data_IF_074780576919
#
_entry.id   IF_074780576919
#
_cell.length_a   1.000
_cell.length_b   1.000
_cell.length_c   1.000
_cell.angle_alpha   90.00
_cell.angle_beta   90.00
_cell.angle_gamma   90.00
#
_symmetry.space_group_name_H-M   'P 1'
#
loop_
_entity.id
_entity.type
_entity.pdbx_description
1 polymer ?
#
# COMPACT_ATOMS: atom_id res chain seq x y z
N UNK A 1 -12.64 5.24 23.90
CA UNK A 1 -11.91 4.41 23.58
C UNK A 1 -11.53 4.83 22.04
N UNK A 2 -10.65 4.57 21.72
CA UNK A 2 -9.03 5.48 20.54
C UNK A 2 -10.26 4.70 19.10
N UNK A 3 -10.22 5.57 18.27
CA UNK A 3 -10.85 4.84 16.62
C UNK A 3 -9.69 5.22 15.91
N UNK A 4 -10.42 4.70 14.71
CA UNK A 4 -9.08 4.00 13.66
C UNK A 4 -9.79 4.13 12.22
N UNK A 5 -9.52 4.33 11.51
CA UNK A 5 -10.28 4.17 9.89
C UNK A 5 -9.15 3.52 9.01
N UNK A 6 -9.40 2.65 8.64
CA UNK A 6 -8.57 1.86 7.53
C UNK A 6 -9.50 2.02 6.22
N UNK A 7 -8.70 2.02 5.17
CA UNK A 7 -9.25 2.28 3.95
C UNK A 7 -8.72 0.64 3.31
N UNK A 8 -9.71 0.20 2.41
CA UNK A 8 -8.99 -0.97 1.77
C UNK A 8 -9.69 -2.38 2.80
N UNK A 9 -10.25 -2.67 3.49
CA UNK A 9 -9.78 -3.71 4.04
C UNK A 9 -10.78 -4.84 3.76
N UNK A 10 -11.35 -5.55 2.27
CA UNK A 10 -12.07 -6.85 1.80
C UNK A 10 -11.11 -7.50 1.87
N UNK A 11 -9.56 -7.35 2.03
CA UNK A 11 -8.91 -9.03 1.95
C UNK A 11 -7.41 -8.07 2.84
N UNK A 12 -6.26 -9.15 2.72
CA UNK A 12 -5.21 -8.93 2.62
C UNK A 12 -4.40 -8.20 4.16
N UNK A 13 -3.40 -6.97 3.65
CA UNK A 13 -2.92 -6.27 4.87
C UNK A 13 -4.15 -5.46 5.41
N UNK A 14 -5.50 -4.60 4.79
CA UNK A 14 -6.65 -4.03 5.11
C UNK A 14 -7.28 -5.10 6.33
N UNK A 15 -7.46 -5.88 5.92
CA UNK A 15 -8.36 -7.23 6.87
C UNK A 15 -7.07 -7.35 8.30
N UNK A 16 -5.76 -7.62 7.60
CA UNK A 16 -5.50 -7.82 8.98
C UNK A 16 -5.14 -6.83 10.13
N UNK A 17 -5.06 -5.50 9.61
CA UNK A 17 -4.95 -3.96 10.39
C UNK A 17 -6.19 -4.33 10.86
N UNK A 18 -7.75 -4.42 10.66
CA UNK A 18 -8.34 -4.32 10.86
C UNK A 18 -9.02 -5.18 12.43
N UNK A 19 -8.73 -6.37 11.92
CA UNK A 19 -9.00 -7.61 12.76
C UNK A 19 -8.00 -7.30 14.18
N UNK A 20 -6.61 -6.94 13.80
CA UNK A 20 -5.75 -6.68 14.54
C UNK A 20 -5.91 -5.87 15.57
N UNK A 21 -6.63 -4.33 15.37
CA UNK A 21 -6.99 -2.90 15.46
C UNK A 21 -7.84 -3.16 16.67
N UNK A 22 -9.02 -3.95 16.08
CA UNK A 22 -10.55 -4.50 16.99
C UNK A 22 -10.07 -5.41 17.86
N UNK A 23 -9.32 -6.54 17.90
CA UNK A 23 -8.95 -7.24 19.66
C UNK A 23 -7.60 -6.22 19.87
N UNK A 24 -7.37 -5.11 20.01
CA UNK A 24 -6.60 -4.37 20.69
C UNK A 24 -7.53 -3.26 21.71
N UNK A 25 -8.86 -3.31 21.00
CA UNK A 25 -9.73 -2.26 21.33
C UNK A 25 -10.13 -1.20 21.22
N UNK A 26 -9.38 -0.88 20.06
CA UNK A 26 -10.24 0.45 18.58
C UNK A 26 -11.24 -0.01 18.73
N UNK A 27 -12.12 1.02 18.83
CA UNK A 27 -13.46 1.23 17.64
C UNK A 27 -12.96 1.40 15.75
N UNK A 28 -12.72 0.80 15.31
CA UNK A 28 -12.73 -0.04 13.62
C UNK A 28 -13.19 0.57 12.68
N UNK A 29 -12.95 1.78 12.11
CA UNK A 29 -13.82 2.05 11.01
C UNK A 29 -13.22 1.37 9.21
N UNK A 30 -13.86 0.31 8.77
CA UNK A 30 -13.14 -0.64 7.94
C UNK A 30 -13.76 -0.16 6.58
N UNK A 31 -13.21 0.38 5.43
CA UNK A 31 -13.61 0.51 3.98
C UNK A 31 -13.44 -0.31 3.31
N UNK A 32 -14.26 -0.49 2.36
CA UNK A 32 -14.32 -1.00 1.10
C UNK A 32 -15.36 -0.88 -0.12
N UNK A 33 -14.77 -1.43 -1.31
CA UNK A 33 -15.23 0.09 -2.00
C UNK A 33 -16.97 -1.02 -2.78
N UNK A 34 -16.91 -2.38 -2.83
CA UNK A 34 -17.69 -3.40 -2.94
C UNK A 34 -18.87 -3.80 -2.01
N UNK A 35 -20.18 -2.94 -2.25
CA UNK A 35 -21.13 -3.91 -1.24
C UNK A 35 -21.21 -5.16 -0.23
N UNK A 36 -21.02 -5.77 -1.22
CA UNK A 36 -20.23 -7.43 -0.58
C UNK A 36 -19.45 -7.73 0.18
N UNK A 37 -18.45 -6.99 0.10
CA UNK A 37 -17.34 -6.93 1.19
C UNK A 37 -17.31 -5.87 2.72
N UNK A 38 -18.76 -4.91 2.27
CA UNK A 38 -18.70 -3.69 3.42
C UNK A 38 -19.78 -5.09 4.19
N UNK A 39 -20.75 -5.63 3.30
CA UNK A 39 -21.44 -6.47 4.39
C UNK A 39 -21.23 -7.72 5.14
N UNK A 40 -19.86 -8.24 4.80
CA UNK A 40 -19.46 -9.17 5.06
C UNK A 40 -17.89 -8.39 6.37
N UNK A 41 -17.43 -7.51 6.20
CA UNK A 41 -17.31 -6.37 7.10
C UNK A 41 -17.83 -6.60 8.47
N UNK A 42 -19.06 -6.02 8.00
CA UNK A 42 -20.33 -5.56 9.19
C UNK A 42 -20.84 -7.02 9.78
N UNK A 43 -21.04 -7.99 9.28
CA UNK A 43 -21.33 -9.00 9.80
C UNK A 43 -19.86 -10.10 10.90
N UNK A 44 -18.41 -9.38 10.59
CA UNK A 44 -17.26 -9.53 11.43
C UNK A 44 -17.61 -8.49 12.86
N UNK A 45 -18.80 -7.32 12.85
CA UNK A 45 -18.86 -6.63 13.53
C UNK A 45 -18.08 -5.02 13.69
N UNK A 46 -17.06 -4.81 12.32
CA UNK A 46 -16.55 -3.25 12.47
C UNK A 46 -17.93 -2.37 11.75
N UNK A 47 -17.84 -1.17 11.89
CA UNK A 47 -17.74 -0.20 11.83
C UNK A 47 -17.81 -0.39 10.13
N UNK A 48 -18.80 0.22 9.39
CA UNK A 48 -18.17 0.12 7.76
C UNK A 48 -18.85 0.99 6.92
N UNK A 49 -17.80 0.95 5.93
CA UNK A 49 -17.83 2.49 4.96
C UNK A 49 -17.69 1.91 3.49
N UNK A 50 -18.92 1.97 2.84
CA UNK A 50 -18.35 1.88 1.67
C UNK A 50 -17.60 2.96 1.06
N UNK A 51 -16.51 2.56 0.47
CA UNK A 51 -15.87 4.00 0.13
C UNK A 51 -14.70 3.65 -1.25
N UNK A 52 -14.82 4.20 -2.31
CA UNK A 52 -14.11 4.16 -3.12
C UNK A 52 -12.71 5.79 -2.86
N UNK A 53 -11.56 4.99 -2.44
CA UNK A 53 -10.95 6.47 -1.71
C UNK A 53 -10.63 7.68 -3.16
N UNK A 54 -11.15 7.52 -4.28
CA UNK A 54 -11.34 8.62 -5.62
C UNK A 54 -12.40 9.17 -5.63
N UNK A 55 -13.08 8.45 -4.67
CA UNK A 55 -14.15 9.58 -4.71
C UNK A 55 -14.21 10.54 -3.68
N UNK A 56 -14.48 11.73 -4.18
CA UNK A 56 -14.28 12.88 -3.30
C UNK A 56 -16.02 13.41 -2.68
N UNK A 57 -16.41 13.04 -3.15
CA UNK A 57 -18.39 13.28 -2.48
C UNK A 57 -18.05 12.08 -1.15
N UNK A 58 -17.94 10.55 -1.64
CA UNK A 58 -17.97 9.67 -0.35
C UNK A 58 -16.85 10.27 0.58
N UNK A 59 -16.17 10.61 0.33
CA UNK A 59 -15.14 11.16 1.58
C UNK A 59 -15.64 12.47 2.15
N UNK A 60 -16.31 13.47 1.66
CA UNK A 60 -16.94 14.49 2.12
C UNK A 60 -18.08 13.74 3.52
N UNK A 61 -18.59 12.69 2.72
CA UNK A 61 -19.73 12.19 3.43
C UNK A 61 -19.49 11.38 4.72
N UNK A 62 -18.61 10.98 4.89
CA UNK A 62 -17.26 10.39 5.86
C UNK A 62 -17.12 11.13 6.49
N UNK A 63 -16.21 12.26 6.34
CA UNK A 63 -15.41 13.40 6.90
C UNK A 63 -16.65 14.04 7.76
N UNK A 64 -18.03 14.26 7.41
CA UNK A 64 -19.30 14.66 8.29
C UNK A 64 -19.63 13.39 9.13
N UNK A 65 -19.43 12.26 9.24
CA UNK A 65 -19.87 11.21 10.06
C UNK A 65 -18.45 11.19 11.34
N UNK A 66 -17.35 11.47 10.96
CA UNK A 66 -16.47 11.42 12.07
C UNK A 66 -16.28 12.67 12.75
N UNK A 67 -16.43 12.58 13.84
CA UNK A 67 -16.33 13.72 15.00
C UNK A 67 -14.53 13.79 14.96
N UNK A 68 -14.15 13.11 15.82
CA UNK A 68 -12.70 12.87 15.83
C UNK A 68 -12.41 11.75 14.98
N UNK A 69 -10.92 11.24 15.01
CA UNK A 69 -10.30 10.74 14.08
C UNK A 69 -8.69 9.97 15.23
N UNK A 70 -8.32 9.04 15.90
CA UNK A 70 -7.17 9.19 15.97
C UNK A 70 -6.28 8.05 15.60
N UNK A 71 -6.71 7.46 14.42
CA UNK A 71 -5.85 6.93 13.81
C UNK A 71 -6.48 6.85 12.22
N UNK A 72 -5.71 7.45 10.99
CA UNK A 72 -6.14 6.83 9.58
C UNK A 72 -5.37 6.15 9.45
N UNK A 73 -5.53 4.83 8.40
CA UNK A 73 -4.62 3.95 7.85
C UNK A 73 -4.69 4.26 6.32
N UNK A 74 -4.41 4.76 5.77
CA UNK A 74 -4.14 4.68 4.06
C UNK A 74 -3.44 3.35 3.52
N UNK A 75 -4.36 2.54 3.62
CA UNK A 75 -3.86 1.16 3.03
C UNK A 75 -4.43 0.99 1.59
N UNK A 76 -5.44 1.34 1.07
CA UNK A 76 -5.80 1.26 -0.27
C UNK A 76 -4.77 1.38 -1.35
N UNK A 77 -5.04 0.19 -1.79
CA UNK A 77 -3.85 0.19 -3.09
C UNK A 77 -3.52 -1.42 -3.80
N UNK A 78 -3.23 -1.12 -4.89
CA UNK A 78 -3.38 -2.46 -5.61
C UNK A 78 -1.73 -2.07 -6.55
N UNK A 79 -1.37 -3.52 -6.87
CA UNK A 79 -0.11 -3.45 -7.34
C UNK A 79 -0.37 -3.82 -9.51
N UNK A 80 -0.09 -3.01 -10.02
CA UNK A 80 0.11 -3.10 -11.50
C UNK A 80 1.37 -3.37 -12.10
N UNK A 81 1.80 -4.84 -12.44
CA UNK A 81 2.24 -5.16 -13.41
C UNK A 81 2.88 -5.87 -14.41
N UNK A 82 3.76 -5.83 -14.91
CA UNK A 82 3.83 -5.20 -16.51
C UNK A 82 4.68 -4.37 -17.23
N UNK A 83 5.61 -4.88 -18.50
CA UNK A 83 6.27 -3.97 -19.24
C UNK A 83 5.94 -2.44 -19.31
N UNK A 84 6.33 -1.72 -19.00
CA UNK A 84 5.99 -0.26 -18.59
C UNK A 84 5.13 0.52 -19.31
N UNK A 85 5.64 0.38 -20.57
CA UNK A 85 5.17 0.64 -22.08
C UNK A 85 4.08 0.42 -22.66
N UNK A 86 3.61 -0.65 -22.43
CA UNK A 86 2.53 -1.51 -22.74
C UNK A 86 1.49 -1.25 -21.82
N UNK A 87 1.86 -0.95 -20.72
CA UNK A 87 0.65 -0.22 -19.60
C UNK A 87 0.61 1.18 -20.07
N UNK A 88 1.51 1.99 -19.86
CA UNK A 88 1.58 2.85 -21.22
C UNK A 88 0.86 4.54 -19.74
N UNK A 89 0.33 5.62 -20.19
CA UNK A 89 0.37 6.67 -19.35
C UNK A 89 -0.76 6.11 -18.72
N UNK A 90 -1.88 6.00 -19.16
CA UNK A 90 -3.28 5.19 -19.05
C UNK A 90 -3.33 4.16 -17.12
N UNK A 91 -2.14 3.10 -17.55
CA UNK A 91 -2.35 2.33 -16.58
C UNK A 91 -1.23 3.40 -15.57
N UNK A 92 -0.11 3.90 -15.65
CA UNK A 92 0.19 4.98 -14.61
C UNK A 92 -0.83 5.63 -13.82
N UNK A 93 -1.30 6.50 -14.52
CA UNK A 93 -2.69 7.26 -13.99
C UNK A 93 -3.62 6.50 -12.88
N UNK A 94 -4.03 5.31 -13.32
CA UNK A 94 -4.96 4.46 -12.59
C UNK A 94 -3.99 3.74 -11.47
N UNK A 95 -2.66 3.57 -11.22
CA UNK A 95 -1.98 3.53 -10.28
C UNK A 95 -1.69 4.42 -9.48
N UNK A 96 -1.55 5.39 -9.85
CA UNK A 96 -1.43 6.98 -9.22
C UNK A 96 -2.72 7.30 -8.60
N UNK A 97 -3.91 7.30 -9.08
CA UNK A 97 -5.18 7.80 -8.61
C UNK A 97 -5.18 7.00 -7.15
N UNK A 98 -5.27 5.72 -7.25
CA UNK A 98 -5.68 4.54 -6.22
C UNK A 98 -4.21 4.65 -5.09
N UNK A 99 -2.99 4.70 -5.69
CA UNK A 99 -1.97 4.40 -4.54
C UNK A 99 -1.71 5.87 -3.82
N UNK A 100 -1.62 7.07 -4.85
CA UNK A 100 -0.87 8.47 -4.28
C UNK A 100 -1.97 9.21 -4.20
N UNK A 101 -2.68 9.87 -5.01
CA UNK A 101 -3.89 11.00 -4.75
C UNK A 101 -4.73 10.36 -4.42
N UNK A 102 -5.67 8.86 -3.81
CA UNK A 102 -6.03 8.82 -2.73
C UNK A 102 -5.61 9.54 -1.18
N UNK A 103 -4.22 8.85 -1.19
CA UNK A 103 -3.74 9.75 -0.21
C UNK A 103 -3.93 11.04 0.84
N UNK A 104 -3.65 11.63 0.24
CA UNK A 104 -3.66 13.14 -0.22
C UNK A 104 -5.42 12.95 -0.07
N UNK A 105 -6.07 12.80 -0.70
CA UNK A 105 -7.55 12.94 -0.87
C UNK A 105 -8.46 12.37 0.37
N UNK A 106 -8.27 11.38 0.99
CA UNK A 106 -8.87 10.75 2.25
C UNK A 106 -8.14 11.69 3.04
N UNK A 107 -7.03 12.12 3.47
CA UNK A 107 -5.42 12.96 4.67
C UNK A 107 -6.51 14.47 4.78
N UNK A 108 -6.91 14.99 3.48
CA UNK A 108 -7.31 15.82 3.50
C UNK A 108 -9.06 16.50 3.64
N UNK A 109 -9.78 15.25 3.23
CA UNK A 109 -11.08 15.03 3.75
C UNK A 109 -11.07 15.23 5.34
N UNK A 110 -10.47 14.59 5.93
CA UNK A 110 -10.07 13.38 7.18
C UNK A 110 -9.28 14.41 8.03
N UNK A 111 -8.85 15.38 7.78
CA UNK A 111 -7.99 16.58 8.55
C UNK A 111 -8.45 17.38 9.66
N UNK A 112 -9.86 17.87 9.59
CA UNK A 112 -10.62 18.28 10.69
C UNK A 112 -10.71 17.12 12.00
N UNK A 113 -11.05 15.97 11.43
CA UNK A 113 -10.72 14.78 12.58
C UNK A 113 -9.81 14.62 13.36
N UNK A 114 -8.73 14.60 12.31
CA UNK A 114 -7.39 14.00 13.06
C UNK A 114 -6.79 15.04 13.54
N UNK A 115 -7.38 16.64 13.20
CA UNK A 115 -6.88 18.20 13.80
C UNK A 115 -7.13 18.00 15.30
N UNK A 116 -8.28 17.58 15.40
CA UNK A 116 -9.08 17.53 16.91
C UNK A 116 -8.70 16.19 18.03
N UNK A 117 -8.34 15.40 17.75
CA UNK A 117 -8.08 13.92 18.37
C UNK A 117 -5.89 14.37 18.42
N UNK A 118 -5.51 15.11 17.85
CA UNK A 118 -4.12 15.39 17.39
C UNK A 118 -3.29 13.78 17.10
N UNK A 119 -4.00 13.30 16.04
CA UNK A 119 -4.22 11.81 15.54
C UNK A 119 -2.85 11.24 15.12
N UNK A 120 -2.97 10.46 14.40
CA UNK A 120 -2.20 9.72 13.54
C UNK A 120 -2.40 9.54 12.10
N UNK A 121 -1.68 9.39 11.23
CA UNK A 121 -1.81 9.17 9.75
C UNK A 121 -0.81 8.28 9.51
N UNK A 122 -1.16 6.64 9.04
CA UNK A 122 -0.30 5.85 8.46
C UNK A 122 -0.63 5.39 7.43
N UNK A 123 0.46 5.93 6.37
CA UNK A 123 0.86 5.45 5.10
C UNK A 123 1.29 4.07 4.66
N UNK A 124 0.85 3.44 3.84
CA UNK A 124 0.85 1.60 3.03
C UNK A 124 1.77 1.88 2.23
N UNK A 125 3.07 2.24 2.38
CA UNK A 125 4.15 2.28 1.32
C UNK A 125 4.77 1.06 0.85
N UNK A 126 5.85 0.57 0.41
CA UNK A 126 6.38 -0.60 0.27
C UNK A 126 7.85 -0.25 -0.18
N UNK A 127 8.67 -1.71 0.30
CA UNK A 127 10.21 -1.52 -0.32
C UNK A 127 10.33 -1.45 -1.38
N UNK A 128 9.30 -1.66 -2.72
CA UNK A 128 9.51 -1.50 -4.48
C UNK A 128 9.17 0.01 -4.18
N UNK A 129 9.02 0.92 -3.18
CA UNK A 129 9.52 2.77 -3.49
C UNK A 129 10.89 2.72 -3.49
N UNK A 130 11.76 1.55 -2.72
CA UNK A 130 13.09 1.82 -2.29
C UNK A 130 13.77 0.49 -3.28
N UNK A 131 13.65 -0.24 -3.67
CA UNK A 131 13.81 -1.17 -4.56
C UNK A 131 13.21 -1.20 -6.15
N UNK A 132 13.58 -0.91 -7.26
CA UNK A 132 12.44 -0.60 -8.28
C UNK A 132 13.05 -2.18 -8.92
N UNK A 133 12.48 -2.68 -9.27
CA UNK A 133 12.30 -3.93 -10.26
C UNK A 133 11.47 -4.07 -11.72
N UNK A 134 12.51 -4.77 -12.93
CA UNK A 134 11.73 -4.53 -13.98
C UNK A 134 10.10 -5.23 -13.65
N UNK A 135 9.30 -4.81 -14.87
CA UNK A 135 7.49 -5.46 -14.83
C UNK A 135 6.95 -4.61 -13.63
N UNK A 136 7.19 -3.73 -12.87
CA UNK A 136 6.64 -2.85 -12.03
C UNK A 136 7.07 -1.49 -11.66
N UNK A 137 7.27 -1.06 -12.67
CA UNK A 137 7.68 0.10 -12.92
C UNK A 137 6.52 1.52 -12.29
N UNK A 138 5.25 1.38 -13.06
CA UNK A 138 3.93 2.02 -12.41
C UNK A 138 4.08 1.96 -10.50
N UNK A 139 4.25 0.72 -10.36
CA UNK A 139 3.85 0.40 -9.17
C UNK A 139 5.15 1.18 -7.89
N UNK A 140 6.55 0.50 -8.70
CA UNK A 140 7.51 1.34 -8.00
C UNK A 140 7.09 2.91 -7.63
N UNK A 141 7.54 3.45 -8.70
CA UNK A 141 7.10 4.35 -8.82
C UNK A 141 5.78 5.36 -7.64
N UNK A 142 4.87 4.74 -8.10
CA UNK A 142 3.59 4.88 -6.80
C UNK A 142 3.99 4.96 -5.71
N UNK A 143 4.78 4.18 -5.39
CA UNK A 143 5.18 3.69 -3.87
C UNK A 143 6.45 4.97 -3.61
N UNK A 144 7.23 5.23 -4.79
CA UNK A 144 8.71 5.99 -4.07
C UNK A 144 7.99 7.25 -3.97
N UNK A 145 6.48 7.63 -4.27
CA UNK A 145 5.51 9.28 -4.16
C UNK A 145 4.93 9.12 -3.01
N UNK A 146 4.77 7.78 -2.67
CA UNK A 146 4.16 7.68 -1.60
C UNK A 146 5.12 7.91 -0.09
N UNK A 147 5.95 7.24 0.04
CA UNK A 147 7.27 7.94 0.58
C UNK A 147 7.47 9.17 0.43
N UNK A 148 7.64 10.09 -0.62
CA UNK A 148 8.09 11.53 -0.85
C UNK A 148 6.57 12.48 0.06
N UNK A 149 5.37 12.05 -0.42
CA UNK A 149 4.45 12.10 0.24
C UNK A 149 4.10 12.53 2.03
N UNK A 150 4.78 11.06 2.72
CA UNK A 150 4.48 10.84 3.94
C UNK A 150 5.72 11.55 4.39
N UNK A 151 7.03 12.03 4.12
CA UNK A 151 8.31 12.88 4.21
C UNK A 151 7.28 14.72 4.69
N UNK A 152 6.28 14.55 3.54
CA UNK A 152 6.38 16.32 3.13
C UNK A 152 4.91 16.28 4.14
N UNK A 153 3.90 15.75 4.48
CA UNK A 153 3.15 15.47 5.12
C UNK A 153 3.37 15.47 6.53
N UNK A 154 4.29 14.44 7.03
CA UNK A 154 5.08 14.68 8.23
C UNK A 154 5.34 15.90 8.92
N UNK A 155 6.23 16.69 8.22
CA UNK A 155 6.57 18.21 8.08
C UNK A 155 5.43 18.92 8.32
N UNK A 156 4.66 18.95 7.20
CA UNK A 156 3.41 20.22 7.32
C UNK A 156 2.44 20.00 8.45
N UNK A 157 1.99 18.76 9.11
CA UNK A 157 1.10 18.28 9.68
C UNK A 157 1.13 18.50 11.37
N UNK A 158 3.08 18.65 11.47
CA UNK A 158 3.79 18.40 12.44
C UNK A 158 3.13 19.76 13.39
N UNK A 159 2.82 21.37 12.92
CA UNK A 159 2.06 22.54 13.25
C UNK A 159 0.67 22.13 14.39
N UNK A 160 0.13 21.00 13.59
CA UNK A 160 -1.28 20.58 13.95
C UNK A 160 -0.88 19.51 15.14
N UNK A 161 0.30 19.20 15.66
CA UNK A 161 0.55 17.86 16.28
C UNK A 161 -0.28 16.86 15.79
N UNK A 162 -0.47 16.23 14.85
CA UNK A 162 -0.98 15.43 13.67
C UNK A 162 0.37 14.63 13.62
N UNK A 163 0.65 13.15 13.61
CA UNK A 163 1.80 12.74 13.22
C UNK A 163 1.89 11.70 11.82
N UNK A 164 3.02 11.41 11.30
CA UNK A 164 2.99 10.48 10.75
C UNK A 164 4.00 9.46 10.56
N UNK A 165 3.67 8.33 10.16
CA UNK A 165 3.56 7.13 10.28
C UNK A 165 3.68 6.37 8.73
N UNK A 166 5.29 5.94 8.10
CA UNK A 166 5.08 5.40 7.09
C UNK A 166 5.59 3.80 7.26
N UNK A 167 4.74 3.16 7.02
CA UNK A 167 5.28 1.67 6.47
C UNK A 167 5.51 1.00 5.49
N UNK A 168 7.09 0.32 5.00
CA UNK A 168 7.62 -0.06 4.58
C UNK A 168 6.93 -2.35 4.29
N UNK A 169 5.76 -2.12 4.15
CA UNK A 169 6.26 -4.00 3.82
C UNK A 169 6.68 -4.39 2.69
N UNK A 170 7.56 -5.42 3.20
CA UNK A 170 8.13 -6.37 2.43
C UNK A 170 7.19 -7.21 1.50
N UNK A 171 7.83 -8.93 1.52
CA UNK A 171 7.01 -9.92 0.98
C UNK A 171 5.60 -10.17 2.00
N UNK A 172 4.44 -9.87 2.03
CA UNK A 172 2.91 -10.08 3.09
C UNK A 172 2.44 -11.19 2.40
N UNK A 173 2.21 -12.66 2.73
CA UNK A 173 0.81 -13.37 2.75
C UNK A 173 -0.32 -12.63 2.26
N UNK A 174 -0.85 -12.41 1.47
CA UNK A 174 -2.24 -11.81 0.69
C UNK A 174 -2.41 -12.11 -0.49
N UNK A 175 -3.55 -11.65 -0.97
CA UNK A 175 -4.01 -12.05 -2.67
C UNK A 175 -3.53 -11.22 -3.83
N UNK A 176 -2.65 -10.14 -3.03
CA UNK A 176 -1.86 -9.07 -3.71
C UNK A 176 -1.21 -9.44 -5.14
N UNK A 177 -0.59 -10.78 -4.76
CA UNK A 177 0.18 -11.20 -6.03
C UNK A 177 -0.71 -12.02 -7.10
N UNK A 178 -2.11 -12.44 -6.56
CA UNK A 178 -3.07 -13.25 -7.45
C UNK A 178 -3.40 -11.92 -8.07
N UNK A 179 -3.29 -10.75 -7.19
CA UNK A 179 -4.28 -9.48 -8.34
C UNK A 179 -3.61 -9.27 -9.54
N UNK A 180 -2.62 -8.72 -9.14
CA UNK A 180 -1.60 -8.41 -9.72
C UNK A 180 -1.02 -9.06 -10.98
N UNK A 181 -1.03 -10.62 -10.83
CA UNK A 181 -0.60 -11.64 -11.38
C UNK A 181 -2.10 -11.70 -12.59
N UNK A 182 -3.20 -11.34 -12.48
CA UNK A 182 -4.70 -11.39 -13.42
C UNK A 182 -4.48 -10.06 -13.88
N UNK A 183 -3.94 -9.06 -13.31
CA UNK A 183 -3.69 -7.60 -13.83
C UNK A 183 -2.94 -7.69 -15.41
N UNK A 184 -1.47 -8.18 -15.14
CA UNK A 184 -0.33 -8.99 -15.65
C UNK A 184 -1.14 -9.59 -17.13
N UNK A 185 -2.00 -10.38 -16.92
CA UNK A 185 -2.18 -11.92 -18.18
C UNK A 185 -3.21 -10.90 -18.74
N UNK A 186 -3.69 -9.89 -18.96
CA UNK A 186 -4.29 -8.50 -19.45
C UNK A 186 -3.74 -7.95 -20.73
N UNK A 187 -1.91 -7.92 -19.82
CA UNK A 187 -1.39 -7.12 -20.56
C UNK A 187 0.03 -8.09 -21.63
N UNK A 188 -0.26 -8.80 -21.13
CA UNK A 188 0.76 -10.00 -22.04
C UNK A 188 0.16 -10.77 -22.87
N UNK A 189 0.15 -10.39 -24.26
CA UNK A 189 0.02 -10.87 -25.33
C UNK A 189 1.03 -10.76 -26.55
N UNK A 190 0.40 -11.47 -27.64
CA UNK A 190 1.23 -11.84 -28.30
C UNK A 190 1.70 -11.09 -29.34
N UNK A 191 1.06 -10.16 -29.53
CA UNK A 191 1.42 -8.79 -30.26
C UNK A 191 2.23 -7.45 -29.77
N UNK A 192 2.61 -8.25 -28.20
CA UNK A 192 3.14 -7.00 -27.72
C UNK A 192 4.75 -7.20 -27.94
N UNK A 193 5.42 -6.53 -28.19
CA UNK A 193 7.38 -6.60 -27.93
C UNK A 193 8.12 -7.66 -26.81
N UNK A 194 7.01 -7.60 -25.79
CA UNK A 194 7.65 -8.13 -24.84
C UNK A 194 7.24 -9.48 -24.23
N UNK A 195 6.22 -10.30 -25.25
CA UNK A 195 5.55 -11.42 -25.38
C UNK A 195 6.82 -12.70 -25.02
N UNK A 196 8.05 -12.34 -25.72
CA UNK A 196 9.26 -13.34 -25.11
C UNK A 196 9.32 -13.42 -23.90
N UNK A 197 9.66 -12.20 -23.30
CA UNK A 197 9.59 -12.07 -21.53
C UNK A 197 8.50 -12.73 -20.34
N UNK A 198 7.39 -12.95 -21.33
CA UNK A 198 6.49 -13.42 -20.38
C UNK A 198 6.53 -13.89 -19.17
N UNK A 199 7.61 -14.93 -19.05
CA UNK A 199 7.87 -15.72 -18.05
C UNK A 199 8.77 -14.80 -16.79
N UNK A 200 9.54 -14.10 -17.19
CA UNK A 200 9.81 -13.22 -16.59
C UNK A 200 8.68 -11.94 -16.12
N UNK A 201 7.83 -11.70 -16.53
CA UNK A 201 6.67 -10.56 -15.75
C UNK A 201 6.15 -11.58 -15.00
N UNK A 202 5.59 -13.03 -15.43
CA UNK A 202 4.63 -13.77 -14.51
C UNK A 202 6.24 -13.89 -13.24
N UNK A 203 7.35 -14.34 -12.90
CA UNK A 203 7.97 -14.03 -11.63
C UNK A 203 7.85 -13.27 -11.27
N UNK A 204 7.48 -11.56 -11.81
CA UNK A 204 7.80 -10.52 -10.73
C UNK A 204 6.56 -10.89 -10.24
N UNK A 205 5.26 -10.84 -10.83
CA UNK A 205 3.80 -10.69 -10.26
C UNK A 205 4.32 -11.71 -8.88
N UNK A 206 5.01 -13.36 -8.83
CA UNK A 206 5.06 -14.31 -7.63
C UNK A 206 5.90 -13.73 -6.85
N UNK A 207 6.78 -12.58 -7.04
CA UNK A 207 8.03 -12.35 -6.56
C UNK A 207 7.91 -11.88 -4.76
N UNK A 208 6.60 -11.40 -4.59
CA UNK A 208 6.01 -10.69 -3.07
C UNK A 208 5.86 -12.51 -2.60
N UNK A 209 5.70 -13.40 -2.74
CA UNK A 209 4.73 -14.93 -2.71
C UNK A 209 6.28 -16.03 -1.89
N UNK A 210 7.47 -15.51 -2.21
CA UNK A 210 8.43 -16.47 -1.81
C UNK A 210 9.00 -16.08 -0.51
N UNK A 211 8.27 -17.20 0.52
CA UNK A 211 8.38 -16.84 1.59
C UNK A 211 7.75 -15.90 2.53
N UNK A 212 6.49 -14.89 2.33
CA UNK A 212 6.30 -13.91 2.89
C UNK A 212 5.80 -14.43 4.62
N UNK A 213 5.73 -13.20 4.69
CA UNK A 213 5.46 -12.95 6.58
C UNK A 213 3.92 -12.91 6.37
N UNK A 214 3.00 -13.34 7.15
CA UNK A 214 1.89 -13.85 7.25
C UNK A 214 1.02 -12.14 7.89
N UNK A 215 0.11 -11.92 6.91
CA UNK A 215 -0.69 -10.64 7.34
C UNK A 215 -0.87 -10.36 8.39
N UNK A 216 -0.95 -11.57 9.52
CA UNK A 216 -1.36 -11.57 10.30
C UNK A 216 -0.28 -10.85 11.81
N UNK A 217 0.98 -11.03 11.52
CA UNK A 217 2.22 -10.84 12.04
C UNK A 217 2.35 -9.60 11.76
N UNK A 218 2.75 -9.07 10.21
CA UNK A 218 2.62 -8.08 9.70
C UNK A 218 1.78 -6.71 10.69
N UNK A 219 0.24 -6.93 10.64
CA UNK A 219 -0.58 -6.19 11.33
C UNK A 219 -0.02 -6.21 12.69
N UNK A 220 0.22 -7.11 13.33
CA UNK A 220 0.74 -6.86 15.16
C UNK A 220 1.96 -5.78 15.07
N UNK A 221 3.08 -6.23 14.02
CA UNK A 221 3.58 -5.01 14.11
C UNK A 221 3.43 -3.22 13.84
N UNK A 222 2.53 -3.82 13.13
CA UNK A 222 2.20 -1.74 12.65
C UNK A 222 1.04 -1.34 13.97
N UNK A 223 0.54 -2.63 14.68
CA UNK A 223 -0.74 -1.97 16.04
C UNK A 223 0.76 -1.73 17.20
N UNK A 224 1.91 -2.17 16.78
CA UNK A 224 2.94 -2.17 18.00
C UNK A 224 3.46 -0.42 17.53
N UNK A 225 3.50 0.00 16.75
CA UNK A 225 4.29 0.78 16.42
C UNK A 225 3.40 1.93 16.92
N UNK A 226 1.98 1.59 16.17
CA UNK A 226 0.52 2.75 16.18
C UNK A 226 0.45 2.96 17.76
N UNK A 227 0.81 2.06 18.81
CA UNK A 227 0.14 1.81 20.03
C UNK A 227 1.92 2.75 20.64
N UNK A 228 2.94 2.68 20.10
CA UNK A 228 4.17 3.42 20.71
C UNK A 228 3.75 4.84 21.15
N UNK A 229 4.20 5.58 22.26
CA UNK A 229 3.94 6.78 22.95
C UNK A 229 4.99 7.93 22.07
N UNK A 230 5.73 7.49 21.53
CA UNK A 230 6.14 8.27 20.07
C UNK A 230 6.16 7.02 18.83
N UNK A 231 5.36 7.36 17.89
CA UNK A 231 5.01 6.08 17.08
C UNK A 231 7.00 6.31 15.95
N UNK A 232 7.34 5.59 15.51
CA UNK A 232 8.36 5.45 14.55
C UNK A 232 8.22 6.68 13.26
N UNK A 233 9.10 7.30 12.44
CA UNK A 233 8.50 7.80 11.09
C UNK A 233 8.47 6.85 10.45
N UNK A 234 9.02 5.90 10.04
CA UNK A 234 9.31 4.58 9.19
C UNK A 234 9.23 3.48 9.98
N UNK A 235 8.42 2.53 9.71
CA UNK A 235 8.09 0.59 9.81
C UNK A 235 8.73 0.35 8.78
N UNK A 236 9.97 -1.02 8.71
CA UNK A 236 9.84 -2.12 8.00
C UNK A 236 9.12 -2.89 8.58
N UNK A 237 8.50 -3.63 7.83
CA UNK A 237 8.24 -5.26 8.40
C UNK A 237 8.00 -5.71 7.03
N UNK A 238 8.05 -7.10 7.53
CA UNK A 238 8.04 -8.40 6.88
C UNK A 238 9.27 -8.77 6.26
N UNK A 239 8.70 -9.84 5.21
CA UNK A 239 10.06 -10.70 4.66
C UNK A 239 10.93 -9.94 3.92
N UNK A 240 12.08 -9.68 3.61
CA UNK A 240 12.78 -8.91 2.74
C UNK A 240 12.72 -7.09 2.96
N UNK A 241 12.01 -6.58 3.67
CA UNK A 241 11.97 -5.56 4.53
C UNK A 241 13.41 -4.37 4.49
N UNK A 242 13.87 -4.94 5.17
CA UNK A 242 15.05 -4.91 5.22
C UNK A 242 16.27 -4.78 4.48
N UNK A 243 16.03 -6.01 4.09
CA UNK A 243 17.75 -6.36 3.03
C UNK A 243 17.41 -5.73 1.60
N UNK A 244 16.28 -5.50 1.20
CA UNK A 244 15.77 -4.89 -0.17
C UNK A 244 16.32 -3.70 -0.10
N UNK A 245 15.96 -2.80 0.64
CA UNK A 245 16.14 -1.69 0.83
C UNK A 245 17.96 -1.28 1.06
N UNK A 246 19.09 -2.16 1.97
CA UNK A 246 19.76 -2.48 2.00
C UNK A 246 21.12 -2.60 0.78
N UNK A 247 20.46 -3.73 0.59
CA UNK A 247 20.95 -4.13 -1.39
C UNK A 247 21.01 -2.64 -1.94
N UNK A 248 19.91 -2.00 -2.40
CA UNK A 248 19.65 -1.05 -3.11
C UNK A 248 20.52 0.30 -2.80
N UNK A 249 20.94 0.51 -1.49
CA UNK A 249 21.70 1.47 -0.79
C UNK A 249 23.18 1.11 -0.92
N UNK A 250 23.34 -0.67 -0.76
CA UNK A 250 24.85 -0.82 -0.87
C UNK A 250 25.34 -1.23 -2.19
N UNK A 251 24.35 -1.94 -2.90
CA UNK A 251 25.18 -2.39 -4.56
C UNK A 251 25.57 -1.00 -5.34
N UNK A 252 26.00 -1.39 -6.05
CA UNK A 252 26.53 -0.42 -7.13
C UNK A 252 25.35 -0.58 -8.28
N UNK A 253 25.01 0.92 -9.07
CA UNK A 253 23.69 0.21 -9.83
C UNK A 253 23.37 -0.80 -10.96
N UNK A 254 24.74 -0.94 -11.49
CA UNK A 254 25.10 -1.30 -12.50
C UNK A 254 25.11 -2.73 -12.41
N UNK A 255 25.63 -3.37 -11.20
CA UNK A 255 25.46 -4.73 -10.50
C UNK A 255 23.98 -4.87 -10.32
N UNK A 256 23.69 -3.98 -9.59
CA UNK A 256 22.19 -4.59 -8.85
C UNK A 256 21.08 -4.51 -10.47
N UNK A 257 21.05 -4.08 -11.12
CA UNK A 257 20.53 -3.81 -12.47
C UNK A 257 20.94 -5.41 -13.52
N UNK A 258 22.28 -5.73 -13.54
CA UNK A 258 22.56 -6.83 -13.68
C UNK A 258 21.81 -8.24 -13.18
N UNK A 259 21.75 -8.04 -11.72
CA UNK A 259 21.41 -9.34 -10.76
C UNK A 259 19.52 -8.55 -11.56
N UNK A 260 19.11 -8.27 -11.76
CA UNK A 260 17.67 -8.33 -11.67
C UNK A 260 17.08 -8.21 -13.13
N UNK A 261 18.22 -8.09 -14.04
CA UNK A 261 18.07 -8.31 -15.35
C UNK A 261 17.99 -10.20 -15.59
N UNK A 262 18.85 -10.56 -14.95
CA UNK A 262 19.26 -11.95 -15.25
C UNK A 262 18.02 -12.47 -14.34
N UNK A 263 17.23 -12.23 -12.90
CA UNK A 263 16.55 -12.64 -12.32
C UNK A 263 15.32 -13.13 -13.04
N UNK A 264 15.21 -11.57 -14.04
CA UNK A 264 13.66 -11.58 -14.81
C UNK A 264 13.75 -11.45 -16.30
N UNK A 265 14.77 -12.07 -16.73
CA UNK A 265 14.76 -13.12 -17.74
C UNK A 265 15.26 -11.57 -19.26
N UNK A 266 15.63 -11.27 -18.64
CA UNK A 266 16.07 -8.98 -19.29
C UNK A 266 17.45 -9.69 -19.98
N UNK A 267 18.19 -10.86 -19.70
CA UNK A 267 19.91 -10.90 -20.24
C UNK A 267 20.24 -11.02 -21.30
N UNK A 268 19.53 -11.52 -22.49
CA UNK A 268 19.38 -11.60 -23.94
C UNK A 268 19.29 -10.44 -24.80
N UNK A 269 19.55 -10.10 -25.72
CA UNK A 269 18.76 -9.66 -26.92
C UNK A 269 17.54 -10.14 -27.43
N UNK A 270 16.40 -9.51 -27.74
CA UNK A 270 15.33 -10.23 -28.23
C UNK A 270 15.38 -10.47 -29.68
#
# INVERSE_FOLDING_TARGET
MPNVLITGCSSGIGRALADAFKSAGFDVWASARRESDVAALAAAGFNTVQLDVNDSAALQRLAEQLGELDVLINNAGYGAMGPLLDGGTEAMQRQFETNVFSIVGVTQALFPALRRSKGLVVNIGSVSGVLVTPFAGAYCASKAAVHALSDALRMELAPFAIRVLEVQPGAIDTSFAKNAGAQAEHLINEQSPWWPLRDGIRARTQASQNNPTSAKQFAAQVLKAVQHPKPPRMLRAGNGSRALPLMAALLPKGLLEKVLKKRFGLSGSL
#
